data_IF_712107445713
#
_entry.id   IF_712107445713
#
_cell.length_a   1.000
_cell.length_b   1.000
_cell.length_c   1.000
_cell.angle_alpha   90.00
_cell.angle_beta   90.00
_cell.angle_gamma   90.00
#
_symmetry.space_group_name_H-M   'P 1'
#
loop_
_entity.id
_entity.type
_entity.pdbx_description
1 polymer ?
#
# COMPACT_ATOMS: atom_id res chain seq x y z
N UNK A 1 8.35 11.61 26.13
CA UNK A 1 7.21 10.96 24.98
C UNK A 1 8.07 9.72 24.46
N UNK A 2 7.35 8.55 24.37
CA UNK A 2 7.25 6.85 23.96
C UNK A 2 7.74 7.24 22.78
N UNK A 3 8.77 6.63 21.98
CA UNK A 3 8.57 6.86 20.22
C UNK A 3 8.21 5.48 20.02
N UNK A 4 7.32 5.31 20.68
CA UNK A 4 6.13 3.79 19.86
C UNK A 4 5.15 4.69 19.34
N UNK A 5 4.91 5.60 19.73
CA UNK A 5 3.16 6.81 19.11
C UNK A 5 3.73 7.65 18.07
N UNK A 6 4.91 7.80 17.48
CA UNK A 6 5.73 8.72 16.57
C UNK A 6 5.58 7.95 15.30
N UNK A 7 6.00 6.32 15.68
CA UNK A 7 6.01 5.41 14.25
C UNK A 7 4.35 4.95 13.76
N UNK A 8 3.14 5.42 14.77
CA UNK A 8 2.19 5.09 14.61
C UNK A 8 0.88 6.29 13.79
N UNK A 9 1.67 6.98 13.24
CA UNK A 9 1.19 8.29 12.97
C UNK A 9 1.19 8.93 11.90
N UNK A 10 2.38 8.62 10.87
CA UNK A 10 1.53 8.65 9.44
C UNK A 10 1.12 7.99 8.43
N UNK A 11 -0.45 7.82 8.59
CA UNK A 11 -0.81 6.98 7.63
C UNK A 11 -0.28 7.18 6.12
N UNK A 12 0.51 6.65 5.47
CA UNK A 12 0.96 6.71 4.19
C UNK A 12 -0.08 6.71 3.07
N UNK A 13 -0.75 8.09 2.71
CA UNK A 13 -1.20 8.47 1.70
C UNK A 13 -0.73 8.14 0.57
N UNK A 14 -1.36 7.07 -0.51
CA UNK A 14 -0.74 7.11 -1.85
C UNK A 14 -2.14 7.76 -2.67
N UNK A 15 -1.33 8.11 -3.63
CA UNK A 15 -2.42 8.88 -4.86
C UNK A 15 -2.49 7.59 -5.96
N UNK A 16 -3.32 7.84 -7.06
CA UNK A 16 -3.69 7.44 -8.34
C UNK A 16 -2.24 7.54 -9.03
N UNK A 17 -1.46 6.31 -9.53
CA UNK A 17 -0.47 6.29 -10.37
C UNK A 17 0.77 6.02 -9.54
N UNK A 18 0.33 5.83 -8.41
CA UNK A 18 1.56 5.58 -7.81
C UNK A 18 2.42 4.32 -7.94
N UNK A 19 3.80 3.95 -8.23
CA UNK A 19 3.93 2.48 -8.29
C UNK A 19 4.49 2.03 -6.51
N UNK A 20 4.28 1.05 -6.26
CA UNK A 20 3.80 0.30 -5.29
C UNK A 20 3.97 -1.44 -4.99
N UNK A 21 4.50 -1.89 -4.08
CA UNK A 21 4.94 -2.94 -3.78
C UNK A 21 4.12 -3.56 -2.31
N UNK A 22 3.52 -4.67 -2.90
CA UNK A 22 2.76 -5.36 -1.40
C UNK A 22 3.99 -6.15 -0.19
N UNK A 23 4.02 -5.33 1.06
CA UNK A 23 4.66 -5.71 2.04
C UNK A 23 4.52 -6.61 2.94
N UNK A 24 3.77 -8.02 2.51
CA UNK A 24 3.13 -8.71 3.32
C UNK A 24 2.71 -10.04 2.57
N UNK A 25 3.09 -11.23 3.59
CA UNK A 25 3.42 -13.05 2.93
C UNK A 25 2.15 -13.07 2.29
N UNK A 26 1.75 -13.85 1.61
CA UNK A 26 1.35 -13.96 0.12
C UNK A 26 0.95 -14.12 -1.02
N UNK A 27 -0.14 -14.44 -1.96
CA UNK A 27 -0.11 -14.53 -2.81
C UNK A 27 0.02 -12.40 -3.11
N UNK A 28 0.80 -12.48 -4.59
CA UNK A 28 1.26 -11.08 -4.98
C UNK A 28 2.55 -10.52 -3.83
N UNK A 29 2.47 -11.10 -2.87
CA UNK A 29 3.66 -10.35 -2.35
C UNK A 29 5.12 -10.05 -2.98
N UNK A 30 5.72 -9.17 -2.92
CA UNK A 30 6.37 -8.57 -3.65
C UNK A 30 5.94 -8.03 -4.69
N UNK A 31 5.02 -8.17 -5.42
CA UNK A 31 4.46 -8.21 -6.81
C UNK A 31 3.74 -6.34 -6.91
N UNK A 32 5.20 -5.64 -8.13
CA UNK A 32 4.86 -4.26 -8.13
C UNK A 32 3.53 -3.93 -8.54
N UNK A 33 3.37 -2.84 -8.81
CA UNK A 33 1.80 -2.49 -9.13
C UNK A 33 1.58 -1.04 -8.42
N UNK A 34 0.37 -0.34 -9.61
CA UNK A 34 0.08 1.07 -9.15
C UNK A 34 -1.18 1.28 -8.61
N UNK A 35 -1.08 2.10 -7.68
CA UNK A 35 -2.19 2.76 -6.93
C UNK A 35 -3.91 3.04 -7.94
N UNK A 36 -4.86 2.61 -7.82
CA UNK A 36 -5.86 3.08 -9.31
C UNK A 36 -7.02 4.08 -8.14
N UNK A 37 -6.21 4.05 -7.15
CA UNK A 37 -7.10 4.74 -6.20
C UNK A 37 -7.74 4.31 -4.85
N UNK A 38 -8.76 5.08 -4.11
CA UNK A 38 -9.15 4.05 -2.52
C UNK A 38 -9.80 3.49 -2.91
N UNK A 39 -10.42 2.20 -1.97
CA UNK A 39 -11.00 1.64 -1.87
C UNK A 39 -12.50 1.90 -1.05
N UNK A 40 -13.46 1.72 -1.32
CA UNK A 40 -14.66 2.05 -0.26
C UNK A 40 -14.34 1.58 1.03
N UNK A 41 -14.77 2.24 1.92
CA UNK A 41 -14.44 2.68 3.24
C UNK A 41 -16.21 1.76 3.77
N UNK A 42 -15.20 0.28 4.61
CA UNK A 42 -16.30 -0.51 5.23
C UNK A 42 -17.33 0.17 6.08
N UNK A 43 -18.66 0.59 6.14
CA UNK A 43 -18.85 1.25 7.51
C UNK A 43 -18.48 0.77 8.95
N UNK A 44 -18.35 1.24 9.58
CA UNK A 44 -17.59 0.82 10.96
C UNK A 44 -16.15 0.84 11.30
N UNK A 45 -15.49 0.87 9.99
CA UNK A 45 -14.01 0.88 10.10
C UNK A 45 -13.21 2.04 9.60
N UNK A 46 -13.50 3.45 9.57
CA UNK A 46 -13.03 4.36 9.50
C UNK A 46 -11.49 4.71 9.62
N UNK A 47 -10.86 4.01 10.55
CA UNK A 47 -9.38 4.22 10.78
C UNK A 47 -8.44 3.50 9.66
N UNK A 48 -8.77 3.18 9.03
CA UNK A 48 -7.70 1.96 8.25
C UNK A 48 -8.28 2.26 6.35
N UNK A 49 -6.99 3.16 6.26
CA UNK A 49 -7.22 3.29 4.21
C UNK A 49 -6.47 2.27 3.49
N UNK A 50 -7.65 2.03 2.22
CA UNK A 50 -7.61 0.82 2.13
C UNK A 50 -7.17 1.02 0.62
N UNK A 51 -6.90 0.88 -0.53
CA UNK A 51 -6.25 0.85 -1.82
C UNK A 51 -6.92 -0.19 -2.70
N UNK A 52 -7.44 0.27 -4.01
CA UNK A 52 -6.69 -0.64 -4.67
C UNK A 52 -5.87 -0.22 -5.45
N UNK A 53 -4.99 -1.91 -6.46
CA UNK A 53 -3.54 -1.79 -6.88
C UNK A 53 -4.26 -2.51 -8.19
N UNK A 54 -3.68 -2.33 -9.13
CA UNK A 54 -3.16 -3.44 -10.67
C UNK A 54 -2.14 -3.60 -10.11
N UNK A 55 -1.82 -4.63 -10.13
CA UNK A 55 -0.46 -5.22 -10.22
C UNK A 55 -0.23 -4.98 -12.08
N UNK A 56 1.26 -5.70 -12.15
CA UNK A 56 1.76 -5.48 -13.52
C UNK A 56 1.41 -6.84 -14.35
N UNK A 57 1.42 -8.30 -13.17
CA UNK A 57 1.51 -9.22 -14.11
C UNK A 57 0.10 -10.09 -13.95
N UNK A 58 -0.53 -8.97 -13.02
CA UNK A 58 -1.68 -10.13 -12.24
C UNK A 58 -3.33 -9.35 -12.35
N UNK A 59 -4.25 -9.48 -11.73
CA UNK A 59 -5.24 -8.85 -11.78
C UNK A 59 -5.21 -7.28 -10.71
N UNK A 60 -6.54 -7.09 -10.92
CA UNK A 60 -6.67 -5.84 -9.66
C UNK A 60 -6.98 -6.18 -8.15
N UNK A 61 -6.01 -6.14 -7.07
CA UNK A 61 -6.06 -5.86 -5.73
C UNK A 61 -7.33 -4.95 -5.37
N UNK A 62 -8.45 -5.35 -4.50
CA UNK A 62 -9.20 -4.57 -3.95
C UNK A 62 -9.07 -4.68 -2.35
N UNK A 63 -9.02 -3.22 -1.81
CA UNK A 63 -9.06 -3.16 -0.24
C UNK A 63 -7.54 -3.79 0.48
N UNK A 64 -6.48 -3.35 -0.45
CA UNK A 64 -5.24 -3.63 0.37
C UNK A 64 -4.80 -2.42 1.53
N UNK A 65 -4.65 -2.76 2.64
CA UNK A 65 -4.14 -1.87 3.66
C UNK A 65 -3.34 -1.04 3.42
N UNK A 66 -2.73 -0.09 3.59
CA UNK A 66 -1.98 1.32 3.56
C UNK A 66 -0.50 0.93 4.22
N UNK A 67 -0.15 0.14 5.04
CA UNK A 67 0.46 -0.33 5.81
C UNK A 67 1.39 -1.35 5.33
N UNK A 68 0.73 -1.87 4.49
CA UNK A 68 1.17 -3.34 3.88
C UNK A 68 1.70 -2.54 2.37
N UNK A 69 1.95 -1.29 1.94
CA UNK A 69 1.80 -1.20 1.03
C UNK A 69 3.42 0.12 1.17
N UNK A 70 4.56 -0.26 0.50
CA UNK A 70 5.53 0.18 -0.03
C UNK A 70 5.61 0.69 -1.68
N UNK A 71 6.50 1.90 -1.36
CA UNK A 71 6.63 2.29 -3.14
C UNK A 71 7.22 1.65 -3.35
N UNK A 72 7.13 1.37 -4.79
CA UNK A 72 8.37 0.57 -4.98
C UNK A 72 9.16 1.78 -6.62
N UNK A 73 10.49 1.40 -6.49
CA UNK A 73 11.06 2.02 -7.63
C UNK A 73 11.74 0.76 -9.02
N UNK A 74 11.19 1.66 -9.82
CA UNK A 74 11.18 0.84 -10.86
C UNK A 74 12.35 0.75 -11.55
N UNK A 75 13.33 1.35 -11.49
CA UNK A 75 14.59 1.87 -11.94
C UNK A 75 15.79 0.34 -10.97
N UNK A 76 15.48 0.28 -10.06
CA UNK A 76 15.92 -0.17 -9.15
C UNK A 76 15.73 -1.84 -9.25
N UNK A 77 14.18 -1.75 -9.22
CA UNK A 77 13.57 -2.99 -8.97
C UNK A 77 13.21 -3.44 -7.51
N UNK A 78 13.09 -2.10 -6.69
CA UNK A 78 12.84 -2.46 -5.41
C UNK A 78 12.36 -1.71 -3.97
N UNK A 79 11.92 -2.33 -3.29
CA UNK A 79 10.82 -1.67 -2.59
C UNK A 79 11.46 0.32 -1.57
N UNK A 80 10.96 1.07 -1.79
CA UNK A 80 11.79 2.39 -1.18
C UNK A 80 11.50 1.93 0.37
N UNK A 81 12.32 1.97 1.42
CA UNK A 81 12.21 1.60 2.60
C UNK A 81 12.75 2.86 3.04
N UNK A 82 11.94 4.08 3.19
CA UNK A 82 12.26 5.12 3.87
C UNK A 82 12.20 5.40 5.71
#
# INVERSE_FOLDING_TARGET
MSNKEQRRGRKKSFNSGDRVVRDISGPYAGMPGTIIGRSQVQYGYIHDVRYRIRLDESDIIIGEYSKNILYYDDETKQPIIK
#
